data_IF_431251297084
#
_entry.id   IF_431251297084
#
_cell.length_a   1.000
_cell.length_b   1.000
_cell.length_c   1.000
_cell.angle_alpha   90.00
_cell.angle_beta   90.00
_cell.angle_gamma   90.00
#
_symmetry.space_group_name_H-M   'P 1'
#
loop_
_entity.id
_entity.type
_entity.pdbx_description
1 polymer ?
#
# COMPACT_ATOMS: atom_id res chain seq x y z
N UNK A 1 -30.89 -14.14 -63.90
CA UNK A 1 -30.88 -13.31 -62.10
C UNK A 1 -30.73 -14.26 -61.07
N UNK A 2 -29.35 -14.29 -60.59
CA UNK A 2 -28.99 -13.56 -59.21
C UNK A 2 -30.28 -14.27 -58.38
N UNK A 3 -29.24 -14.15 -57.34
CA UNK A 3 -28.78 -14.13 -56.28
C UNK A 3 -28.69 -15.36 -55.08
N UNK A 4 -27.78 -15.39 -54.16
CA UNK A 4 -25.98 -14.79 -53.74
C UNK A 4 -25.86 -15.88 -52.89
N UNK A 5 -24.81 -16.43 -52.68
CA UNK A 5 -24.56 -16.90 -51.20
C UNK A 5 -24.32 -16.47 -49.97
N UNK A 6 -24.86 -16.90 -49.32
CA UNK A 6 -24.86 -16.01 -47.82
C UNK A 6 -23.39 -16.99 -47.12
N UNK A 7 -22.45 -16.10 -47.12
CA UNK A 7 -21.40 -16.74 -46.41
C UNK A 7 -21.74 -16.22 -44.55
N UNK A 8 -21.98 -16.72 -43.53
CA UNK A 8 -21.81 -16.64 -42.39
C UNK A 8 -20.38 -16.14 -41.82
N UNK A 9 -20.14 -15.55 -41.70
CA UNK A 9 -18.30 -14.71 -41.21
C UNK A 9 -19.05 -15.03 -39.71
N UNK A 10 -18.81 -15.89 -38.76
CA UNK A 10 -18.28 -15.61 -37.38
C UNK A 10 -17.31 -14.73 -36.92
N UNK A 11 -17.35 -14.02 -36.27
CA UNK A 11 -16.89 -13.15 -35.37
C UNK A 11 -16.47 -13.83 -34.30
N UNK A 12 -15.39 -14.15 -34.32
CA UNK A 12 -14.71 -14.72 -33.01
C UNK A 12 -13.86 -13.11 -31.83
N UNK A 13 -14.62 -13.02 -31.00
CA UNK A 13 -14.18 -12.04 -30.01
C UNK A 13 -13.13 -12.35 -29.35
N UNK A 14 -11.94 -12.38 -29.12
CA UNK A 14 -10.92 -12.87 -28.18
C UNK A 14 -10.89 -11.66 -27.42
N UNK A 15 -11.17 -11.93 -26.14
CA UNK A 15 -11.39 -10.88 -24.76
C UNK A 15 -9.41 -11.27 -24.48
N UNK A 16 -8.79 -10.13 -24.62
CA UNK A 16 -7.81 -9.40 -23.74
C UNK A 16 -8.19 -9.71 -22.27
N UNK A 17 -7.56 -10.69 -21.70
CA UNK A 17 -7.98 -10.53 -20.20
C UNK A 17 -6.13 -10.09 -19.84
N UNK A 18 -6.19 -8.43 -19.57
CA UNK A 18 -5.32 -7.87 -18.83
C UNK A 18 -5.14 -8.79 -17.48
N UNK A 19 -4.44 -9.37 -17.20
CA UNK A 19 -4.03 -9.99 -15.79
C UNK A 19 -3.44 -8.55 -14.89
N UNK A 20 -4.61 -8.10 -14.10
CA UNK A 20 -3.97 -7.07 -12.87
C UNK A 20 -3.09 -8.20 -11.79
N UNK A 21 -1.73 -8.05 -12.10
CA UNK A 21 -0.58 -7.85 -11.18
C UNK A 21 -0.15 -7.14 -10.02
N UNK A 22 -0.96 -7.24 -9.05
CA UNK A 22 -0.82 -6.51 -7.54
C UNK A 22 1.36 -6.31 -7.56
N UNK A 23 1.17 -5.27 -7.55
CA UNK A 23 2.65 -4.80 -7.53
C UNK A 23 2.74 -4.83 -6.04
N UNK A 24 3.79 -5.49 -5.32
CA UNK A 24 4.57 -4.85 -4.48
C UNK A 24 4.70 -3.24 -3.99
N UNK A 25 4.37 -2.53 -2.65
CA UNK A 25 4.05 -1.47 -2.43
C UNK A 25 5.63 -1.69 -1.39
N UNK A 26 6.85 -0.71 -2.27
CA UNK A 26 7.81 0.22 -1.90
C UNK A 26 8.59 1.03 -1.63
N UNK A 27 8.42 1.49 0.18
CA UNK A 27 8.90 2.94 0.21
C UNK A 27 10.03 2.70 1.47
N UNK A 28 10.79 3.97 1.09
CA UNK A 28 11.44 4.18 3.11
C UNK A 28 10.46 4.61 3.89
N UNK A 29 10.75 4.58 5.09
CA UNK A 29 10.15 5.03 6.23
C UNK A 29 10.99 5.54 7.33
N UNK A 30 11.05 6.85 7.17
CA UNK A 30 11.94 7.47 8.01
C UNK A 30 11.17 8.48 9.95
N UNK A 31 11.78 7.77 10.95
CA UNK A 31 11.71 8.17 12.33
C UNK A 31 12.18 9.64 12.52
N UNK A 32 11.90 10.49 11.85
CA UNK A 32 12.50 11.80 12.19
C UNK A 32 11.83 12.45 13.67
N UNK A 33 11.35 11.90 14.33
CA UNK A 33 10.90 11.71 15.65
C UNK A 33 11.53 11.65 17.30
N UNK A 34 11.38 12.08 17.88
CA UNK A 34 12.25 11.98 19.30
C UNK A 34 12.02 10.59 19.96
N UNK A 35 11.11 9.75 19.69
CA UNK A 35 10.15 8.73 20.25
C UNK A 35 10.90 7.60 19.64
N UNK A 36 10.88 6.31 19.99
CA UNK A 36 10.82 4.97 18.96
C UNK A 36 9.65 4.60 18.56
N UNK A 37 9.49 4.42 17.36
CA UNK A 37 8.17 3.81 16.68
C UNK A 37 7.99 2.43 16.90
N UNK A 38 7.08 1.55 17.80
CA UNK A 38 6.94 0.39 18.02
C UNK A 38 5.97 -0.04 17.17
N UNK A 39 5.37 0.33 16.73
CA UNK A 39 4.56 -0.45 15.63
C UNK A 39 3.84 0.76 14.29
N UNK A 40 4.00 0.48 12.97
CA UNK A 40 3.57 0.97 12.59
C UNK A 40 2.26 -0.37 11.32
N UNK A 41 1.14 0.50 11.63
CA UNK A 41 -0.14 -0.37 10.43
C UNK A 41 -0.12 0.41 9.08
N UNK A 42 -1.10 -0.14 7.96
CA UNK A 42 -1.18 0.19 6.72
C UNK A 42 -2.68 -0.12 6.72
N UNK A 43 -3.15 0.28 5.98
CA UNK A 43 -4.92 0.14 5.86
C UNK A 43 -5.56 0.67 4.44
N UNK A 44 -5.50 -0.20 3.12
CA UNK A 44 -6.30 0.26 2.35
C UNK A 44 -7.15 1.45 3.04
N UNK A 45 -7.90 2.98 1.83
CA UNK A 45 -8.63 3.48 2.58
C UNK A 45 -10.46 3.14 1.75
N UNK A 46 -10.92 3.47 3.45
CA UNK A 46 -12.22 3.07 3.75
C UNK A 46 -12.15 1.61 4.62
N UNK A 47 -11.50 0.76 4.64
CA UNK A 47 -11.23 -0.02 5.58
C UNK A 47 -11.29 0.43 7.19
N UNK A 48 -12.39 -0.14 7.54
CA UNK A 48 -12.89 0.84 9.31
C UNK A 48 -11.99 0.20 10.32
N UNK A 49 -11.13 -1.13 9.87
CA UNK A 49 -10.30 -1.62 11.02
C UNK A 49 -9.19 -1.86 10.84
N UNK A 50 -8.20 -1.54 11.86
CA UNK A 50 -6.27 -1.41 11.51
C UNK A 50 -6.31 -2.99 10.99
N UNK A 51 -5.42 -3.12 10.01
CA UNK A 51 -4.75 -4.23 9.65
C UNK A 51 -3.36 -4.35 10.65
N UNK A 52 -2.64 -5.85 10.30
CA UNK A 52 -1.57 -6.35 10.94
C UNK A 52 -0.97 -5.13 10.90
N UNK A 53 0.25 -5.35 12.26
CA UNK A 53 1.58 -4.49 12.32
C UNK A 53 2.44 -5.11 11.47
N UNK A 54 3.20 -4.28 10.75
CA UNK A 54 4.05 -4.02 9.24
C UNK A 54 5.68 -4.08 10.15
N UNK A 55 6.00 -3.79 11.45
CA UNK A 55 6.80 -3.84 11.76
C UNK A 55 7.74 -5.62 12.14
N UNK A 56 5.99 -6.01 12.98
CA UNK A 56 5.95 -7.53 13.67
C UNK A 56 6.78 -7.26 15.18
N UNK A 57 8.24 -7.81 15.10
CA UNK A 57 8.75 -7.65 16.15
C UNK A 57 9.91 -6.71 16.47
N UNK A 58 9.94 -5.59 15.18
CA UNK A 58 10.99 -4.75 14.88
C UNK A 58 9.98 -3.37 15.48
N UNK A 59 11.42 -2.64 15.80
CA UNK A 59 10.86 -1.37 15.89
C UNK A 59 12.05 -0.50 15.06
N UNK A 60 11.42 0.84 14.91
CA UNK A 60 12.11 2.16 14.49
C UNK A 60 13.05 3.29 15.03
N UNK A 61 14.15 2.92 15.66
CA UNK A 61 14.80 4.45 16.48
C UNK A 61 14.67 5.42 16.01
N UNK A 62 14.60 6.39 16.76
CA UNK A 62 15.14 8.20 16.48
C UNK A 62 16.14 8.41 16.00
N UNK A 63 15.76 8.73 14.51
CA UNK A 63 16.56 9.21 13.34
C UNK A 63 16.75 7.84 11.96
N UNK A 64 16.66 7.25 12.99
CA UNK A 64 16.53 5.63 11.39
C UNK A 64 15.77 5.56 10.90
N UNK A 65 15.71 4.68 9.74
CA UNK A 65 14.84 4.79 8.19
C UNK A 65 15.36 3.34 8.02
N UNK A 66 14.12 2.44 7.42
CA UNK A 66 13.53 1.48 7.12
C UNK A 66 13.11 1.19 5.87
N UNK A 67 13.82 0.56 4.66
CA UNK A 67 12.85 0.65 3.67
C UNK A 67 11.66 -0.86 4.03
N UNK A 68 10.22 -0.63 3.58
CA UNK A 68 9.48 -1.57 3.91
C UNK A 68 8.93 -1.84 2.84
N UNK A 69 8.38 -3.47 2.53
CA UNK A 69 7.13 -3.71 1.16
C UNK A 69 5.72 -4.52 1.78
N UNK A 70 5.09 -3.46 1.30
CA UNK A 70 3.59 -4.17 1.61
C UNK A 70 3.09 -5.08 0.34
N UNK A 71 2.92 -6.05 0.72
CA UNK A 71 3.13 -7.19 -0.46
C UNK A 71 1.52 -7.89 -0.03
N UNK A 72 0.53 -7.45 0.41
CA UNK A 72 -0.66 -7.34 0.55
C UNK A 72 -1.52 -8.25 -0.51
N UNK A 73 -1.27 -8.43 -1.80
CA UNK A 73 -1.89 -8.99 -3.43
C UNK A 73 -2.74 -8.06 -3.32
N UNK A 74 -3.12 -7.02 -3.00
CA UNK A 74 -3.94 -6.05 -3.73
C UNK A 74 -3.38 -5.20 -4.99
N UNK A 75 -4.74 -4.48 -5.47
CA UNK A 75 -4.51 -3.73 -6.87
C UNK A 75 -4.87 -2.29 -6.09
N UNK A 76 -4.99 -1.37 -4.90
CA UNK A 76 -4.65 -0.14 -4.57
C UNK A 76 -4.05 0.49 -4.34
N UNK A 77 -3.68 2.11 -4.30
CA UNK A 77 -2.79 2.79 -4.03
C UNK A 77 -2.62 3.69 -2.82
N UNK A 78 -3.84 4.21 -2.04
CA UNK A 78 -4.32 4.48 -2.12
C UNK A 78 -4.37 4.02 0.10
N UNK A 79 -3.66 4.13 0.89
CA UNK A 79 -3.64 3.68 2.26
C UNK A 79 -3.80 4.65 3.48
N UNK A 80 -4.21 4.39 4.30
CA UNK A 80 -4.03 4.79 5.47
C UNK A 80 -3.39 4.66 6.52
N UNK A 81 -2.34 5.04 6.83
CA UNK A 81 -0.52 4.80 8.06
C UNK A 81 -1.08 5.44 9.49
N UNK A 82 -0.41 4.36 10.24
CA UNK A 82 -0.58 4.43 11.50
C UNK A 82 0.49 4.41 12.41
N UNK A 83 1.36 5.11 13.37
CA UNK A 83 2.10 5.45 13.44
C UNK A 83 1.95 5.53 15.05
N UNK A 84 2.42 4.00 15.54
CA UNK A 84 1.94 4.10 17.39
C UNK A 84 3.61 4.16 18.01
N UNK A 85 4.41 4.87 18.73
CA UNK A 85 5.25 5.21 19.47
C UNK A 85 5.54 4.82 20.92
N UNK A 86 6.59 4.50 21.48
CA UNK A 86 6.76 3.90 22.94
C UNK A 86 5.79 4.52 23.78
N UNK A 87 4.92 4.13 24.66
CA UNK A 87 3.58 4.43 25.52
C UNK A 87 4.54 5.23 26.39
N UNK A 88 6.26 5.31 26.54
CA UNK A 88 7.01 5.92 28.03
C UNK A 88 7.44 7.39 27.23
N UNK A 89 7.23 7.62 26.32
CA UNK A 89 7.34 8.48 25.48
C UNK A 89 6.35 9.53 25.40
N UNK A 90 6.67 10.80 25.32
CA UNK A 90 5.65 11.83 25.47
C UNK A 90 4.95 11.95 23.93
N UNK A 91 4.96 11.58 22.92
CA UNK A 91 4.25 11.09 21.80
C UNK A 91 3.19 10.86 21.50
N UNK A 92 2.03 10.86 20.66
CA UNK A 92 0.68 10.32 21.33
C UNK A 92 0.78 9.66 19.45
N UNK A 93 -0.22 8.55 19.35
CA UNK A 93 -0.53 7.48 18.03
C UNK A 93 -0.55 8.62 17.27
N UNK A 94 0.15 8.69 15.49
CA UNK A 94 -0.05 9.57 14.51
C UNK A 94 -0.71 8.76 13.53
N UNK A 95 -1.51 9.31 12.45
CA UNK A 95 -2.33 8.81 11.87
C UNK A 95 -2.22 9.72 10.28
N UNK A 96 -2.03 8.77 8.86
CA UNK A 96 -1.17 9.78 8.19
C UNK A 96 -1.68 8.79 6.77
N UNK A 97 -2.27 9.45 5.57
CA UNK A 97 -3.00 9.09 4.23
C UNK A 97 -1.94 9.32 2.95
N UNK A 98 -1.45 8.03 2.37
CA UNK A 98 -0.86 8.29 1.37
C UNK A 98 -0.85 7.24 0.17
N UNK A 99 -0.57 8.01 -0.90
CA UNK A 99 -0.48 7.15 -2.17
C UNK A 99 1.30 6.19 -2.52
N UNK A 100 1.36 4.97 -1.61
CA UNK A 100 1.94 4.34 -1.71
C UNK A 100 2.42 3.73 -3.21
N UNK A 101 1.61 4.04 -4.63
CA UNK A 101 2.32 3.57 -5.38
C UNK A 101 3.40 4.65 -5.75
N UNK A 102 3.38 5.66 -5.58
CA UNK A 102 4.11 6.82 -5.64
C UNK A 102 4.74 7.01 -4.39
N UNK A 103 5.02 6.84 -3.61
CA UNK A 103 5.72 7.22 -2.14
C UNK A 103 7.35 6.46 -2.61
N UNK A 104 8.05 7.42 -2.75
CA UNK A 104 9.46 6.77 -2.59
C UNK A 104 10.14 6.74 -1.14
N UNK A 105 9.70 7.91 -0.48
CA UNK A 105 9.98 7.49 1.09
C UNK A 105 8.89 8.59 2.18
N UNK A 106 8.85 8.41 3.03
CA UNK A 106 8.12 9.32 4.29
C UNK A 106 9.04 9.42 5.28
N UNK A 107 8.63 10.52 6.34
CA UNK A 107 9.55 10.74 7.26
C UNK A 107 8.49 11.26 8.12
N UNK A 108 8.02 11.15 9.20
CA UNK A 108 7.84 11.05 10.78
C UNK A 108 8.36 12.34 11.39
N UNK A 109 7.25 13.73 11.74
CA UNK A 109 8.12 14.89 12.55
C UNK A 109 7.46 15.35 13.53
N UNK A 110 6.85 15.00 14.46
CA UNK A 110 6.25 15.06 15.54
C UNK A 110 6.79 15.91 16.75
#
# INVERSE_FOLDING_TARGET
MKHSVLVAVTVAAIAFASSAQAEDLVFTLKNDTSATLVRFHTSPVGVEEWEDDVFGSQVLEPGESIELTIADGRDVCEYDMRFEFDENSNLETTEDKQDLCKLGSYTIHE
#
